data_IF_265546677282
#
_entry.id   IF_265546677282
#
_cell.length_a   1.000
_cell.length_b   1.000
_cell.length_c   1.000
_cell.angle_alpha   90.00
_cell.angle_beta   90.00
_cell.angle_gamma   90.00
#
_symmetry.space_group_name_H-M   'P 1'
#
loop_
_entity.id
_entity.type
_entity.pdbx_description
1 polymer ?
#
# COMPACT_ATOMS: atom_id res chain seq x y z
N UNK A 1 5.88 2.96 -3.43
CA UNK A 1 5.89 2.51 -4.79
C UNK A 1 5.05 0.98 -4.87
N UNK A 2 4.10 1.13 -5.63
CA UNK A 2 3.57 -0.09 -5.82
C UNK A 2 4.53 -1.40 -7.06
N UNK A 3 4.59 -2.43 -6.07
CA UNK A 3 5.19 -3.79 -6.64
C UNK A 3 4.19 -4.72 -7.24
N UNK A 4 4.54 -4.76 -8.70
CA UNK A 4 4.01 -5.69 -9.38
C UNK A 4 3.86 -7.27 -8.89
N UNK A 5 5.49 -7.68 -8.96
CA UNK A 5 5.37 -8.97 -8.23
C UNK A 5 4.37 -9.45 -6.98
N UNK A 6 4.54 -8.48 -6.15
CA UNK A 6 3.96 -8.42 -4.88
C UNK A 6 2.14 -8.70 -5.53
N UNK A 7 2.05 -7.49 -6.17
CA UNK A 7 0.07 -8.27 -6.82
C UNK A 7 0.10 -9.25 -7.39
N UNK A 8 1.13 -9.65 -8.67
CA UNK A 8 0.98 -10.92 -8.97
C UNK A 8 0.24 -12.24 -7.69
N UNK A 9 1.52 -11.79 -7.13
CA UNK A 9 2.02 -13.42 -6.00
C UNK A 9 0.57 -13.30 -4.85
N UNK A 10 0.12 -11.87 -5.17
CA UNK A 10 -1.20 -12.16 -4.06
C UNK A 10 -2.74 -12.57 -4.81
N UNK A 11 -2.36 -12.63 -6.39
CA UNK A 11 -3.12 -13.88 -7.20
C UNK A 11 -3.32 -15.19 -7.15
N UNK A 12 -2.12 -15.68 -6.68
CA UNK A 12 -2.02 -17.05 -6.53
C UNK A 12 -0.43 -17.15 -6.66
N UNK A 13 0.39 -18.47 -6.33
CA UNK A 13 1.87 -19.08 -6.67
C UNK A 13 1.74 -19.04 -8.15
N UNK A 14 3.22 -17.96 -8.95
CA UNK A 14 3.32 -18.15 -10.07
C UNK A 14 4.72 -18.03 -10.08
N UNK A 15 5.33 -18.88 -11.05
CA UNK A 15 6.97 -18.26 -11.37
C UNK A 15 6.94 -17.52 -12.61
N UNK A 16 7.73 -16.17 -12.18
CA UNK A 16 7.57 -15.46 -13.53
C UNK A 16 8.77 -14.76 -13.34
N UNK A 17 9.72 -14.08 -14.15
CA UNK A 17 10.57 -12.87 -14.29
C UNK A 17 9.83 -11.81 -14.74
N UNK A 18 9.95 -10.33 -14.38
CA UNK A 18 9.95 -9.18 -14.20
C UNK A 18 11.03 -8.66 -14.84
N UNK A 19 11.20 -7.36 -16.08
CA UNK A 19 12.47 -6.86 -16.34
C UNK A 19 11.79 -5.30 -16.57
N UNK A 20 12.23 -4.28 -15.39
CA UNK A 20 11.39 -3.45 -15.43
C UNK A 20 10.22 -2.94 -14.01
N UNK A 21 9.48 -1.96 -14.32
CA UNK A 21 8.49 -1.53 -13.05
C UNK A 21 7.38 -1.73 -14.53
N UNK A 22 6.41 -2.46 -14.99
CA UNK A 22 5.22 -1.96 -15.51
C UNK A 22 4.09 -1.44 -15.10
N UNK A 23 3.36 -0.31 -15.50
CA UNK A 23 2.58 0.97 -15.30
C UNK A 23 1.39 0.94 -16.54
N UNK A 24 1.10 -0.06 -17.60
CA UNK A 24 0.95 -0.01 -18.27
C UNK A 24 0.22 -1.52 -18.20
N UNK A 25 -1.08 -1.99 -19.60
CA UNK A 25 -1.04 -3.52 -19.68
C UNK A 25 0.07 -3.60 -20.87
N UNK A 26 0.27 -3.02 -21.57
CA UNK A 26 1.01 -2.70 -22.70
C UNK A 26 3.04 -3.58 -22.11
N UNK A 27 3.14 -2.61 -21.17
CA UNK A 27 4.52 -2.89 -20.52
C UNK A 27 4.44 -4.26 -19.54
N UNK A 28 3.51 -4.38 -18.90
CA UNK A 28 3.00 -6.09 -18.17
C UNK A 28 2.98 -7.04 -18.98
N UNK A 29 2.58 -7.24 -20.35
CA UNK A 29 2.67 -8.39 -21.10
C UNK A 29 3.97 -8.17 -21.86
N UNK A 30 5.00 -7.34 -21.86
CA UNK A 30 6.19 -7.00 -22.11
C UNK A 30 7.06 -7.50 -21.46
N UNK A 31 6.77 -7.20 -20.25
CA UNK A 31 8.19 -6.90 -19.55
C UNK A 31 8.16 -8.66 -17.86
N UNK A 32 6.77 -8.91 -18.44
CA UNK A 32 6.75 -10.32 -17.36
C UNK A 32 6.68 -11.60 -18.13
N UNK A 33 8.07 -12.27 -17.97
CA UNK A 33 7.74 -13.54 -18.69
C UNK A 33 7.32 -14.76 -17.40
N UNK A 34 6.39 -15.26 -18.33
CA UNK A 34 5.97 -16.67 -17.30
C UNK A 34 6.60 -18.04 -17.47
N UNK A 35 7.24 -18.21 -15.83
CA UNK A 35 8.09 -19.83 -16.02
C UNK A 35 7.16 -20.64 -16.11
N UNK A 36 7.02 -21.75 -17.44
CA UNK A 36 6.46 -22.67 -17.62
C UNK A 36 6.91 -24.22 -16.66
N UNK A 37 8.40 -24.28 -16.64
CA UNK A 37 9.31 -25.44 -16.22
C UNK A 37 10.52 -25.00 -16.20
N UNK A 38 11.19 -25.92 -16.44
CA UNK A 38 12.84 -26.18 -16.77
C UNK A 38 13.18 -27.02 -17.34
N UNK A 39 13.98 -26.79 -18.42
CA UNK A 39 14.56 -28.29 -19.37
C UNK A 39 15.54 -28.68 -18.75
N UNK A 40 16.17 -29.93 -19.12
CA UNK A 40 17.13 -30.93 -18.50
C UNK A 40 18.61 -30.15 -17.79
N UNK A 41 18.82 -29.25 -18.36
CA UNK A 41 20.01 -28.08 -18.17
C UNK A 41 19.47 -27.30 -16.75
N UNK A 42 18.47 -27.42 -16.38
CA UNK A 42 17.84 -26.30 -15.10
C UNK A 42 17.50 -24.79 -16.15
N UNK A 43 17.63 -24.99 -17.41
CA UNK A 43 17.17 -23.33 -17.69
C UNK A 43 15.87 -23.25 -17.73
N UNK A 44 15.28 -22.01 -17.54
CA UNK A 44 13.86 -21.78 -17.54
C UNK A 44 13.46 -21.75 -18.61
N UNK A 45 12.00 -22.89 -18.61
CA UNK A 45 10.83 -22.39 -20.07
C UNK A 45 9.77 -21.33 -19.96
N UNK A 46 10.12 -20.58 -20.84
CA UNK A 46 9.24 -19.38 -20.20
C UNK A 46 7.81 -19.99 -21.49
N UNK A 47 6.33 -19.80 -20.77
CA UNK A 47 5.10 -20.14 -21.39
C UNK A 47 3.73 -18.83 -21.42
N UNK A 48 2.66 -18.98 -20.83
CA UNK A 48 2.03 -18.30 -21.32
C UNK A 48 1.19 -17.62 -20.13
N UNK A 49 1.25 -16.58 -19.98
CA UNK A 49 0.42 -15.74 -19.00
C UNK A 49 -0.79 -16.56 -18.26
N UNK A 50 -1.39 -17.07 -16.85
CA UNK A 50 -1.73 -18.23 -15.93
C UNK A 50 -3.19 -17.02 -16.70
N UNK A 51 -4.43 -17.97 -17.04
CA UNK A 51 -6.09 -16.82 -17.35
C UNK A 51 -6.22 -16.30 -15.78
N UNK A 52 -5.95 -16.75 -14.82
CA UNK A 52 -5.89 -16.55 -13.63
C UNK A 52 -5.53 -14.68 -13.37
N UNK A 53 -4.40 -14.27 -14.02
CA UNK A 53 -3.63 -13.61 -13.67
C UNK A 53 -4.14 -12.50 -15.15
N UNK A 54 -4.83 -11.09 -14.45
CA UNK A 54 -5.43 -10.40 -15.34
C UNK A 54 -4.73 -9.14 -15.29
N UNK A 55 -4.35 -8.18 -16.02
CA UNK A 55 -3.60 -6.70 -15.39
C UNK A 55 -4.83 -5.89 -14.86
N UNK A 56 -5.79 -6.19 -15.18
CA UNK A 56 -7.00 -5.76 -14.16
C UNK A 56 -6.62 -6.00 -12.55
N UNK A 57 -6.73 -7.32 -12.43
CA UNK A 57 -6.52 -7.51 -11.19
C UNK A 57 -5.06 -6.98 -10.80
N UNK A 58 -3.91 -7.26 -11.51
CA UNK A 58 -2.83 -6.87 -11.08
C UNK A 58 -3.09 -5.20 -10.57
N UNK A 59 -3.57 -4.33 -11.63
CA UNK A 59 -3.55 -3.20 -11.28
C UNK A 59 -4.30 -2.75 -10.13
N UNK A 60 -5.51 -3.51 -9.62
CA UNK A 60 -6.72 -3.12 -8.54
C UNK A 60 -5.27 -3.67 -7.36
N UNK A 61 -4.46 -4.92 -7.09
CA UNK A 61 -3.66 -4.55 -6.14
C UNK A 61 -2.43 -3.66 -6.55
N UNK A 62 -1.71 -3.98 -7.19
CA UNK A 62 -1.02 -2.64 -6.78
C UNK A 62 -1.60 -1.14 -6.21
N UNK A 63 -2.91 -0.40 -7.05
CA UNK A 63 -3.56 0.63 -6.70
C UNK A 63 -3.90 0.21 -4.63
N UNK A 64 -4.13 -0.98 -4.56
CA UNK A 64 -4.26 -0.98 -2.52
C UNK A 64 -2.78 -0.70 -2.28
N UNK A 65 -2.04 -1.29 -2.57
CA UNK A 65 -0.70 -0.96 -2.24
C UNK A 65 -0.35 0.45 -1.98
N UNK A 66 -0.68 1.17 -2.87
CA UNK A 66 -0.03 2.62 -2.81
C UNK A 66 -1.27 3.40 -2.17
N UNK A 67 -2.51 2.84 -1.82
CA UNK A 67 -3.50 3.47 -1.38
C UNK A 67 -2.79 3.13 0.46
N UNK A 68 -2.66 1.89 0.77
CA UNK A 68 -2.17 1.62 1.69
C UNK A 68 -0.35 2.26 2.42
N UNK A 69 0.09 2.83 1.80
CA UNK A 69 1.46 3.67 1.83
C UNK A 69 1.48 4.92 1.95
N UNK A 70 -0.19 5.53 1.30
CA UNK A 70 -0.31 6.90 1.58
C UNK A 70 -1.12 7.16 2.94
N UNK A 71 -1.91 5.87 2.97
CA UNK A 71 -2.74 5.96 4.43
C UNK A 71 -1.39 6.00 5.15
N UNK A 72 -0.86 5.34 5.22
CA UNK A 72 0.15 4.96 6.11
C UNK A 72 1.10 6.17 6.94
N UNK A 73 1.31 7.19 5.68
CA UNK A 73 1.81 8.43 5.97
C UNK A 73 0.70 9.43 6.31
N UNK A 74 -0.50 9.50 6.27
CA UNK A 74 -1.50 10.50 6.70
C UNK A 74 -1.68 10.17 8.31
N UNK A 75 -1.28 8.23 8.53
CA UNK A 75 -1.76 8.17 9.92
C UNK A 75 -0.41 8.76 10.63
N UNK A 76 0.75 8.36 10.04
CA UNK A 76 1.85 9.22 10.76
C UNK A 76 2.08 10.47 11.34
N UNK A 77 1.79 11.12 10.28
CA UNK A 77 1.47 12.54 10.10
C UNK A 77 0.35 13.29 11.30
N UNK A 78 -0.74 12.39 11.14
CA UNK A 78 -1.82 12.76 12.03
C UNK A 78 -1.26 12.13 13.62
N UNK A 79 -0.57 11.37 13.77
CA UNK A 79 -0.29 10.95 15.29
C UNK A 79 0.69 11.51 15.56
N UNK A 80 1.99 12.04 14.74
CA UNK A 80 2.90 13.24 15.39
C UNK A 80 2.06 14.75 15.42
N UNK A 81 0.97 15.13 15.17
CA UNK A 81 0.22 16.33 15.14
C UNK A 81 -0.31 15.95 16.48
N UNK A 82 -1.03 14.95 16.77
CA UNK A 82 -1.58 14.99 18.18
C UNK A 82 -1.07 14.41 19.68
N UNK A 83 0.10 14.32 19.14
CA UNK A 83 1.57 13.32 20.16
C UNK A 83 1.91 15.15 20.78
N UNK A 84 2.15 15.79 19.53
CA UNK A 84 3.25 17.22 20.03
C UNK A 84 2.16 18.38 20.70
N UNK A 85 0.69 17.68 20.60
CA UNK A 85 -0.47 18.72 21.24
C UNK A 85 -1.15 17.86 22.65
N UNK A 86 -1.32 17.19 22.80
CA UNK A 86 -1.35 16.42 24.02
C UNK A 86 -1.15 16.76 25.31
N UNK A 87 0.14 17.49 25.40
CA UNK A 87 0.59 18.07 26.69
C UNK A 87 -0.63 19.14 26.97
N UNK A 88 -0.95 19.84 25.87
CA UNK A 88 -2.23 21.04 25.97
C UNK A 88 -3.39 20.55 26.47
N UNK A 89 -3.86 19.32 25.82
CA UNK A 89 -5.21 18.17 26.56
C UNK A 89 -4.74 18.15 27.85
N UNK A 90 -3.38 17.56 28.31
CA UNK A 90 -3.31 17.27 29.69
C UNK A 90 -3.41 18.05 30.44
N UNK A 91 -2.95 20.03 30.10
CA UNK A 91 -2.66 20.83 31.26
C UNK A 91 -3.99 21.18 31.33
N UNK A 92 -5.14 21.47 30.02
CA UNK A 92 -6.60 21.68 30.30
C UNK A 92 -7.07 20.72 31.23
N UNK A 93 -7.11 19.42 31.25
CA UNK A 93 -7.41 18.80 31.83
C UNK A 93 -6.98 18.77 33.52
N UNK A 94 -6.09 19.02 33.89
CA UNK A 94 -5.56 19.61 34.85
C UNK A 94 -5.73 21.00 35.67
N UNK A 95 -6.40 21.74 34.97
CA UNK A 95 -7.19 22.96 35.55
C UNK A 95 -5.92 24.24 34.97
N UNK A 96 -5.34 23.71 34.70
CA UNK A 96 -4.44 24.97 33.77
C UNK A 96 -5.07 25.64 31.92
N UNK A 97 -4.40 26.20 31.52
CA UNK A 97 -4.96 27.05 30.17
C UNK A 97 -6.02 25.73 29.39
N UNK A 98 -7.01 26.81 29.07
CA UNK A 98 -7.73 25.48 27.56
C UNK A 98 -6.37 25.76 26.74
N UNK A 99 -7.14 24.66 25.83
CA UNK A 99 -6.01 24.32 24.60
C UNK A 99 -7.03 25.31 23.95
N UNK A 100 -6.13 26.03 22.80
CA UNK A 100 -6.87 26.56 22.04
C UNK A 100 -7.76 26.17 20.68
N UNK A 101 -9.16 26.98 20.20
CA UNK A 101 -9.91 26.62 19.77
C UNK A 101 -9.65 25.99 18.56
N UNK A 102 -8.20 26.40 17.72
CA UNK A 102 -7.91 26.04 16.72
C UNK A 102 -7.14 24.98 16.46
N UNK A 103 -6.53 24.58 17.98
CA UNK A 103 -5.84 23.45 17.72
C UNK A 103 -6.88 22.37 18.34
N UNK A 104 -7.99 22.85 19.20
CA UNK A 104 -9.21 21.69 19.23
C UNK A 104 -9.67 20.76 17.37
N UNK A 105 -9.90 21.96 16.96
CA UNK A 105 -10.19 21.59 15.73
C UNK A 105 -9.28 20.96 14.67
N UNK A 106 -8.37 21.18 14.86
CA UNK A 106 -7.01 20.67 14.13
C UNK A 106 -7.11 19.07 14.17
N UNK A 107 -6.88 18.92 15.93
CA UNK A 107 -6.81 17.60 16.32
C UNK A 107 -8.08 16.75 16.24
N UNK A 108 -9.31 17.32 16.11
CA UNK A 108 -10.51 16.68 15.80
C UNK A 108 -10.11 15.92 14.07
N UNK A 109 -9.72 16.80 13.24
CA UNK A 109 -9.46 16.92 11.76
C UNK A 109 -8.27 15.53 11.57
N UNK A 110 -7.22 15.78 12.16
CA UNK A 110 -6.38 14.79 12.20
C UNK A 110 -6.70 13.40 13.04
N UNK A 111 -7.19 13.47 13.62
CA UNK A 111 -8.06 12.12 14.18
C UNK A 111 -8.66 11.56 13.13
N UNK A 112 -9.41 11.98 12.58
CA UNK A 112 -10.55 11.85 11.09
C UNK A 112 -9.81 11.01 10.26
N UNK A 113 -8.71 11.56 10.33
CA UNK A 113 -7.85 11.20 9.03
C UNK A 113 -7.34 9.56 9.26
N UNK A 114 -6.91 9.50 10.64
CA UNK A 114 -6.19 7.89 11.27
C UNK A 114 -7.22 6.81 10.49
N UNK A 115 -6.93 5.91 9.79
CA UNK A 115 -7.49 4.70 9.74
C UNK A 115 -6.71 3.58 9.71
N UNK A 116 -7.75 2.43 10.25
CA UNK A 116 -6.77 1.48 10.97
C UNK A 116 -6.16 0.43 9.91
N UNK A 117 -5.52 -0.07 9.59
CA UNK A 117 -4.56 -1.13 8.37
C UNK A 117 -5.66 -2.22 8.44
N UNK A 118 -5.88 -2.42 9.08
CA UNK A 118 -7.15 -3.46 8.95
C UNK A 118 -8.01 -3.35 7.87
N UNK A 119 -8.46 -2.45 7.73
CA UNK A 119 -9.83 -1.99 6.69
C UNK A 119 -8.97 -1.69 5.05
N UNK A 120 -7.41 -2.32 5.29
CA UNK A 120 -7.28 -2.46 3.89
C UNK A 120 -6.65 -4.13 3.70
N UNK A 121 -6.95 -4.68 4.35
CA UNK A 121 -6.74 -5.88 4.22
C UNK A 121 -7.59 -7.00 3.77
N UNK A 122 -8.96 -6.22 2.98
CA UNK A 122 -9.82 -6.73 2.56
C UNK A 122 -9.99 -7.56 1.44
#
# INVERSE_FOLDING_TARGET
MADCAQAIQSIGSYEFVITGAPSTEAEFNSQVKWVSGADSNGTAIFGSKPDAVTWAKVKADMDKQDAFVDQKKINETARAYLASTDWMAVREAEGGKAMPSDVKTKRAEERAKVVDYADFSA
#
